data_IF_552274415580
#
_entry.id   IF_552274415580
#
_cell.length_a   1.000
_cell.length_b   1.000
_cell.length_c   1.000
_cell.angle_alpha   90.00
_cell.angle_beta   90.00
_cell.angle_gamma   90.00
#
_symmetry.space_group_name_H-M   'P 1'
#
loop_
_entity.id
_entity.type
_entity.pdbx_description
1 polymer ?
#
# COMPACT_ATOMS: atom_id res chain seq x y z
N UNK A 1 0.29 8.92 -8.79
CA UNK A 1 1.98 8.87 -8.86
C UNK A 1 2.40 8.25 -10.06
N UNK A 2 1.84 7.76 -11.14
CA UNK A 2 2.02 7.08 -12.28
C UNK A 2 3.41 8.02 -13.21
N UNK A 3 3.08 9.18 -13.03
CA UNK A 3 3.90 10.50 -13.70
C UNK A 3 5.23 10.40 -13.21
N UNK A 4 5.18 9.77 -11.76
CA UNK A 4 6.50 10.20 -11.44
C UNK A 4 7.48 9.08 -12.01
N UNK A 5 7.15 8.35 -11.28
CA UNK A 5 7.93 6.61 -12.28
C UNK A 5 8.48 6.66 -14.07
N UNK A 6 7.13 6.76 -14.17
CA UNK A 6 7.06 6.47 -15.85
C UNK A 6 7.78 7.56 -16.64
N UNK A 7 7.80 8.93 -16.01
CA UNK A 7 8.38 10.07 -16.57
C UNK A 7 8.91 11.05 -16.20
N UNK A 8 8.76 11.66 -15.17
CA UNK A 8 9.53 12.42 -14.20
C UNK A 8 10.96 12.15 -13.52
N UNK A 9 11.03 11.06 -13.12
CA UNK A 9 12.00 10.44 -12.77
C UNK A 9 13.25 9.94 -13.43
N UNK A 10 12.58 9.01 -14.75
CA UNK A 10 13.49 8.65 -15.28
C UNK A 10 14.07 10.16 -16.17
N UNK A 11 12.91 11.03 -16.97
CA UNK A 11 13.79 11.90 -17.56
C UNK A 11 14.96 12.84 -16.78
N UNK A 12 14.87 12.46 -15.24
CA UNK A 12 15.87 13.20 -14.64
C UNK A 12 17.20 12.89 -14.43
N UNK A 13 16.90 11.22 -14.15
CA UNK A 13 18.08 9.91 -14.51
C UNK A 13 18.52 10.61 -15.80
N UNK A 14 17.71 11.07 -16.76
CA UNK A 14 18.95 11.01 -18.19
C UNK A 14 19.32 12.50 -18.21
N UNK A 15 18.87 13.42 -17.91
CA UNK A 15 19.82 14.88 -17.63
C UNK A 15 20.87 14.58 -16.41
N UNK A 16 20.80 13.68 -15.36
CA UNK A 16 21.86 13.66 -14.39
C UNK A 16 23.06 12.47 -15.11
N UNK A 17 22.72 11.93 -16.20
CA UNK A 17 23.58 10.98 -16.97
C UNK A 17 24.55 12.09 -17.64
N UNK A 18 23.52 12.91 -18.51
CA UNK A 18 24.23 14.17 -19.40
C UNK A 18 25.20 14.91 -18.76
N UNK A 19 24.73 15.10 -17.41
CA UNK A 19 25.65 16.61 -16.55
C UNK A 19 26.54 15.76 -15.77
N UNK A 20 27.00 14.72 -16.14
CA UNK A 20 27.93 13.85 -15.06
C UNK A 20 28.42 13.32 -13.70
N UNK A 21 26.52 13.26 -13.82
CA UNK A 21 26.23 13.03 -12.00
C UNK A 21 25.50 11.86 -12.10
N UNK A 22 26.34 10.71 -12.12
CA UNK A 22 25.99 8.92 -12.29
C UNK A 22 25.52 8.40 -10.77
N UNK A 23 25.81 8.83 -9.93
CA UNK A 23 25.12 8.53 -8.38
C UNK A 23 23.47 8.97 -8.21
N UNK A 24 23.88 10.36 -8.53
CA UNK A 24 22.14 10.96 -8.66
C UNK A 24 21.27 10.29 -9.56
N UNK A 25 21.65 10.25 -10.76
CA UNK A 25 21.17 9.35 -12.00
C UNK A 25 20.64 8.03 -11.23
N UNK A 26 21.28 6.91 -10.72
CA UNK A 26 20.93 6.09 -10.24
C UNK A 26 20.07 6.25 -9.04
N UNK A 27 19.87 7.39 -8.16
CA UNK A 27 18.98 7.24 -6.97
C UNK A 27 17.63 7.61 -7.49
N UNK A 28 17.55 8.42 -8.82
CA UNK A 28 16.65 8.99 -9.26
C UNK A 28 16.27 7.28 -10.38
N UNK A 29 16.72 6.83 -10.63
CA UNK A 29 15.80 5.37 -10.86
C UNK A 29 16.04 4.43 -9.79
N UNK A 30 16.51 4.54 -8.72
CA UNK A 30 15.71 3.91 -7.23
C UNK A 30 14.34 3.94 -6.86
N UNK A 31 14.73 5.97 -6.51
CA UNK A 31 13.07 6.68 -6.34
C UNK A 31 12.07 5.78 -7.26
N UNK A 32 12.40 5.68 -8.43
CA UNK A 32 11.38 5.39 -9.24
C UNK A 32 10.59 3.88 -9.18
N UNK A 33 11.27 2.84 -8.64
CA UNK A 33 11.11 1.75 -8.28
C UNK A 33 9.65 1.89 -7.18
N UNK A 34 10.50 2.83 -6.12
CA UNK A 34 9.57 2.92 -4.57
C UNK A 34 8.27 3.48 -5.21
N UNK A 35 8.12 4.41 -6.25
CA UNK A 35 6.98 5.23 -6.67
C UNK A 35 5.87 4.35 -7.60
N UNK A 36 6.62 3.36 -8.40
CA UNK A 36 5.80 2.12 -9.07
C UNK A 36 5.14 1.57 -7.99
N UNK A 37 6.00 1.04 -6.64
CA UNK A 37 4.96 0.36 -5.84
C UNK A 37 3.98 1.59 -5.32
N UNK A 38 4.29 2.49 -4.70
CA UNK A 38 3.19 3.03 -4.24
C UNK A 38 1.85 3.18 -5.39
N UNK A 39 2.46 3.81 -6.12
CA UNK A 39 1.16 3.73 -7.25
C UNK A 39 0.33 2.07 -7.09
N UNK A 40 1.39 0.96 -7.28
CA UNK A 40 0.17 -0.10 -7.31
C UNK A 40 -0.10 -0.36 -5.91
N UNK A 41 0.22 0.19 -4.70
CA UNK A 41 -1.14 0.15 -3.40
C UNK A 41 -1.73 1.08 -3.43
N UNK A 42 -1.63 2.65 -4.12
CA UNK A 42 -2.63 3.12 -4.19
C UNK A 42 -3.85 2.75 -5.14
N UNK A 43 -3.70 2.10 -6.30
CA UNK A 43 -4.86 1.75 -7.33
C UNK A 43 -5.32 -0.07 -6.33
N UNK A 44 -4.51 -0.60 -5.86
CA UNK A 44 -5.10 -1.66 -5.04
C UNK A 44 -6.37 -1.49 -4.08
N UNK A 45 -5.67 -0.13 -3.36
CA UNK A 45 -6.54 0.26 -2.20
C UNK A 45 -8.29 1.34 -2.57
N UNK A 46 -7.61 1.50 -3.68
CA UNK A 46 -8.94 2.03 -4.32
C UNK A 46 -9.95 1.13 -5.05
N UNK A 47 -9.12 0.48 -5.68
CA UNK A 47 -10.05 -1.30 -6.14
C UNK A 47 -10.90 -1.51 -5.02
N UNK A 48 -10.56 -1.64 -4.00
CA UNK A 48 -11.01 -2.06 -2.29
C UNK A 48 -12.06 -1.25 -2.14
N UNK A 49 -12.03 0.20 -2.37
CA UNK A 49 -12.76 1.32 -2.01
C UNK A 49 -13.95 0.86 -2.85
N UNK A 50 -13.60 0.93 -4.27
CA UNK A 50 -14.80 1.19 -5.30
C UNK A 50 -15.72 -0.48 -5.32
N UNK A 51 -14.90 -1.73 -5.19
CA UNK A 51 -16.13 -3.00 -5.01
C UNK A 51 -16.48 -3.55 -3.58
N UNK A 52 -15.56 -2.46 -2.44
CA UNK A 52 -16.94 -2.43 -1.17
C UNK A 52 -16.11 -3.47 -0.87
N UNK A 53 -14.67 -3.94 -1.14
CA UNK A 53 -13.74 -5.03 -0.08
C UNK A 53 -12.78 -4.49 0.70
N UNK A 54 -12.90 -3.13 1.10
CA UNK A 54 -11.94 -2.67 2.18
C UNK A 54 -12.22 -3.44 3.63
N UNK A 55 -13.53 -4.12 3.81
CA UNK A 55 -13.75 -4.46 5.25
C UNK A 55 -14.60 -6.00 4.76
N UNK A 56 -14.59 -6.68 3.59
CA UNK A 56 -15.26 -8.20 3.51
C UNK A 56 -14.18 -8.51 2.25
N UNK A 57 -14.20 -9.48 2.42
CA UNK A 57 -13.88 -10.77 1.04
C UNK A 57 -14.51 -12.16 0.78
N UNK A 58 -14.23 -12.90 -0.32
CA UNK A 58 -14.95 -13.65 -0.58
C UNK A 58 -15.13 -14.66 0.16
N UNK A 59 -13.92 -14.99 0.57
CA UNK A 59 -13.05 -15.76 1.57
C UNK A 59 -13.03 -15.78 3.08
N UNK A 60 -13.24 -16.67 4.02
CA UNK A 60 -12.90 -16.27 5.61
C UNK A 60 -11.36 -15.89 5.40
N UNK A 61 -11.07 -14.61 5.98
CA UNK A 61 -9.75 -14.24 6.15
C UNK A 61 -9.51 -13.70 7.72
N UNK A 62 -7.94 -13.58 7.94
CA UNK A 62 -8.09 -12.93 9.16
C UNK A 62 -8.01 -12.06 8.95
N UNK A 63 -8.53 -11.06 10.13
CA UNK A 63 -8.53 -9.34 9.83
C UNK A 63 -7.90 -9.26 11.23
N UNK A 64 -6.61 -7.91 11.53
CA UNK A 64 -5.65 -7.68 12.43
C UNK A 64 -6.29 -5.96 13.18
N UNK A 65 -7.24 -6.16 14.30
CA UNK A 65 -7.41 -5.07 14.80
C UNK A 65 -5.76 -4.23 14.70
N UNK A 66 -5.53 -2.68 14.04
CA UNK A 66 -4.11 -1.99 14.51
C UNK A 66 -3.93 -1.36 15.89
N UNK A 67 -5.41 -0.97 16.08
CA UNK A 67 -5.40 -0.83 17.57
C UNK A 67 -4.78 -1.12 18.44
N UNK A 68 -5.38 -2.58 18.64
CA UNK A 68 -4.85 -3.92 19.87
C UNK A 68 -4.42 -5.00 19.60
N UNK A 69 -4.23 -5.28 18.47
CA UNK A 69 -3.80 -6.31 18.16
C UNK A 69 -4.96 -7.66 17.68
N UNK A 70 -5.65 -7.05 18.21
CA UNK A 70 -7.19 -8.49 17.93
C UNK A 70 -7.10 -9.42 16.99
N UNK A 71 -7.16 -10.24 16.65
CA UNK A 71 -7.57 -11.29 15.73
C UNK A 71 -8.89 -11.63 14.83
N UNK A 72 -9.45 -11.44 14.81
CA UNK A 72 -11.10 -11.76 13.81
C UNK A 72 -10.71 -12.82 12.65
N UNK A 73 -11.29 -13.82 12.83
CA UNK A 73 -11.48 -14.98 11.43
C UNK A 73 -12.56 -14.97 10.96
N UNK A 74 -13.24 -14.46 9.79
CA UNK A 74 -14.53 -14.08 9.02
C UNK A 74 -14.52 -13.49 7.82
N UNK A 75 -15.46 -13.84 6.78
CA UNK A 75 -15.51 -13.63 5.71
C UNK A 75 -15.64 -11.58 5.68
N UNK A 76 -15.98 -10.91 6.81
CA UNK A 76 -16.17 -9.49 7.37
C UNK A 76 -15.12 -9.25 8.33
N UNK A 77 -14.61 -8.07 8.46
CA UNK A 77 -14.44 -7.23 9.75
C UNK A 77 -15.49 -6.95 10.59
N UNK A 78 -15.84 -7.37 11.81
CA UNK A 78 -16.47 -6.74 12.99
C UNK A 78 -16.76 -5.17 12.84
N UNK A 79 -18.03 -4.83 13.06
CA UNK A 79 -18.29 -3.01 13.20
C UNK A 79 -17.59 -2.66 14.65
N UNK A 80 -17.21 -3.60 15.71
CA UNK A 80 -16.54 -2.64 16.58
C UNK A 80 -15.62 -4.25 17.15
N UNK A 81 -14.44 -3.94 17.47
CA UNK A 81 -13.47 -4.52 17.95
C UNK A 81 -13.36 -5.15 19.39
N UNK A 82 -13.91 -6.35 19.51
CA UNK A 82 -14.44 -7.17 21.09
C UNK A 82 -13.52 -6.64 21.94
N UNK A 83 -12.31 -6.48 21.44
CA UNK A 83 -11.19 -6.54 22.44
C UNK A 83 -10.96 -4.84 22.98
N UNK A 84 -11.00 -3.99 22.25
CA UNK A 84 -10.32 -2.89 22.72
C UNK A 84 -11.75 -1.87 22.40
N UNK A 85 -13.06 -2.07 21.45
CA UNK A 85 -14.11 -1.16 21.53
C UNK A 85 -14.02 -0.32 20.56
N UNK A 86 -13.10 -0.24 19.30
CA UNK A 86 -12.64 0.66 18.51
C UNK A 86 -13.52 0.10 16.86
N UNK A 87 -13.56 1.08 16.20
CA UNK A 87 -14.36 1.00 15.11
C UNK A 87 -14.16 0.17 14.22
N UNK A 88 -14.78 -0.59 13.44
CA UNK A 88 -14.30 -1.43 12.20
C UNK A 88 -13.54 -0.72 11.20
N UNK A 89 -12.89 0.79 11.18
CA UNK A 89 -11.95 1.14 10.55
C UNK A 89 -10.60 1.20 10.90
N UNK A 90 -10.54 0.81 12.16
CA UNK A 90 -9.05 -0.29 12.68
C UNK A 90 -8.35 -1.41 12.27
N UNK A 91 -9.19 -2.18 11.24
CA UNK A 91 -9.21 -3.72 11.08
C UNK A 91 -8.60 -3.54 9.59
N UNK A 92 -7.11 -4.09 8.79
CA UNK A 92 -6.46 -4.95 8.49
C UNK A 92 -7.16 -5.94 8.04
N UNK A 93 -6.58 -6.89 6.57
CA UNK A 93 -6.30 -8.09 7.05
C UNK A 93 -4.50 -8.48 8.07
N UNK A 94 -4.60 -9.42 8.10
CA UNK A 94 -3.41 -9.64 8.85
C UNK A 94 -2.51 -10.52 7.61
N UNK A 95 -1.21 -9.73 8.08
CA UNK A 95 -0.08 -10.26 7.15
C UNK A 95 1.12 -10.26 8.00
N UNK A 96 1.54 -11.52 7.62
CA UNK A 96 3.13 -11.87 7.53
C UNK A 96 4.39 -11.93 7.17
N UNK A 97 5.13 -11.50 7.31
CA UNK A 97 6.15 -10.86 6.16
C UNK A 97 7.45 -10.95 7.22
N UNK A 98 7.64 -11.98 7.56
CA UNK A 98 8.87 -12.57 8.98
C UNK A 98 9.00 -14.06 8.39
#
# INVERSE_FOLDING_TARGET
ENYEWTKMYPSFAEAAVEEGFSEIAEAFKAIAVAEKQHERRYLGLLKNVQQKKVFRKDNVVKWRCRNCGYIHEGKEAPDKCPACDHPQTFFELLAENW
#
